data_IF_914681407365
#
_entry.id   IF_914681407365
#
_cell.length_a   1.000
_cell.length_b   1.000
_cell.length_c   1.000
_cell.angle_alpha   90.00
_cell.angle_beta   90.00
_cell.angle_gamma   90.00
#
_symmetry.space_group_name_H-M   'P 1'
#
loop_
_entity.id
_entity.type
_entity.pdbx_description
1 polymer ?
#
# COMPACT_ATOMS: atom_id res chain seq x y z
N UNK A 1 -57.72 37.40 -11.60
CA UNK A 1 -57.08 37.15 -12.67
C UNK A 1 -55.40 36.96 -12.24
N UNK A 2 -54.86 35.67 -11.91
CA UNK A 2 -55.35 34.59 -12.38
C UNK A 2 -54.06 33.52 -12.37
N UNK A 3 -54.40 32.05 -12.44
CA UNK A 3 -53.38 30.70 -12.09
C UNK A 3 -52.12 30.80 -11.73
N UNK A 4 -52.54 29.49 -10.52
CA UNK A 4 -51.38 28.68 -10.90
C UNK A 4 -51.41 27.70 -12.61
N UNK A 5 -50.05 26.36 -12.68
CA UNK A 5 -49.55 25.62 -11.77
C UNK A 5 -48.32 25.13 -12.15
N UNK A 6 -47.18 24.72 -11.56
CA UNK A 6 -46.33 23.62 -11.32
C UNK A 6 -45.54 23.63 -12.51
N UNK A 7 -44.25 22.85 -12.17
CA UNK A 7 -43.42 21.91 -13.28
C UNK A 7 -41.67 22.48 -12.15
N UNK A 8 -41.17 21.43 -11.74
CA UNK A 8 -40.83 19.97 -11.66
C UNK A 8 -39.43 19.66 -11.61
N UNK A 9 -38.90 18.72 -10.71
CA UNK A 9 -37.65 18.58 -10.14
C UNK A 9 -37.10 17.60 -11.26
N UNK A 10 -36.06 18.26 -11.99
CA UNK A 10 -35.26 17.79 -12.51
C UNK A 10 -33.97 17.10 -12.33
N UNK A 11 -34.25 15.79 -11.97
CA UNK A 11 -32.82 14.70 -11.44
C UNK A 11 -32.32 14.04 -12.57
N UNK A 12 -31.19 14.21 -12.97
CA UNK A 12 -30.40 13.52 -13.92
C UNK A 12 -30.01 11.99 -13.49
N UNK A 13 -30.72 11.60 -14.76
CA UNK A 13 -30.87 10.18 -15.03
C UNK A 13 -29.64 9.91 -15.06
N UNK A 14 -28.93 8.33 -14.32
CA UNK A 14 -27.85 7.91 -14.51
C UNK A 14 -28.17 6.71 -15.57
N UNK A 15 -27.83 6.86 -16.74
CA UNK A 15 -27.76 5.47 -17.56
C UNK A 15 -26.67 4.49 -17.06
N UNK A 16 -27.95 3.04 -16.96
CA UNK A 16 -27.70 2.16 -16.94
C UNK A 16 -26.49 1.20 -18.23
N UNK A 17 -25.89 0.29 -18.22
CA UNK A 17 -25.51 -0.36 -19.17
C UNK A 17 -24.59 -0.17 -20.08
N UNK A 18 -23.08 -0.54 -19.84
CA UNK A 18 -22.31 -0.81 -20.62
C UNK A 18 -21.40 -1.97 -20.37
N UNK A 19 -22.16 -2.47 -20.64
CA UNK A 19 -21.11 -4.16 -20.12
C UNK A 19 -19.90 -4.21 -21.17
N UNK A 20 -18.60 -4.05 -20.65
CA UNK A 20 -17.76 -4.35 -21.85
C UNK A 20 -17.28 -5.56 -21.42
N UNK A 21 -16.92 -6.36 -22.29
CA UNK A 21 -16.80 -8.13 -22.30
C UNK A 21 -15.13 -7.33 -21.79
N UNK A 22 -14.31 -8.76 -20.73
CA UNK A 22 -13.66 -8.92 -20.48
C UNK A 22 -12.55 -9.85 -21.64
N UNK A 23 -11.35 -9.00 -21.85
CA UNK A 23 -10.76 -10.05 -23.07
C UNK A 23 -9.69 -10.96 -22.38
N UNK A 24 -10.21 -12.37 -22.59
CA UNK A 24 -9.61 -13.29 -22.56
C UNK A 24 -7.98 -13.30 -22.66
N UNK A 25 -7.46 -13.04 -21.96
CA UNK A 25 -5.42 -13.17 -22.45
C UNK A 25 -5.53 -14.50 -22.28
N UNK A 26 -5.26 -15.45 -22.87
CA UNK A 26 -5.04 -16.68 -23.02
C UNK A 26 -3.09 -16.47 -22.99
N UNK A 27 -2.29 -17.17 -22.28
CA UNK A 27 -1.11 -17.37 -22.68
C UNK A 27 -0.67 -17.62 -23.77
N UNK A 28 0.39 -16.76 -24.15
CA UNK A 28 1.39 -17.50 -25.34
C UNK A 28 2.61 -16.82 -24.70
N UNK A 29 3.67 -17.91 -24.34
CA UNK A 29 5.21 -17.29 -24.02
C UNK A 29 5.59 -17.72 -25.30
N UNK A 30 6.88 -16.89 -25.11
CA UNK A 30 7.78 -16.71 -26.65
C UNK A 30 8.87 -16.64 -25.53
N UNK A 31 9.67 -18.32 -25.79
CA UNK A 31 10.98 -18.43 -25.36
C UNK A 31 11.82 -18.00 -26.48
N UNK A 32 12.02 -17.54 -26.40
CA UNK A 32 13.76 -17.01 -27.28
C UNK A 32 14.68 -16.75 -26.07
N UNK A 33 15.72 -18.09 -26.52
CA UNK A 33 16.97 -18.31 -26.00
C UNK A 33 17.61 -17.93 -27.61
N UNK A 34 18.83 -17.44 -26.95
CA UNK A 34 20.27 -17.35 -27.64
C UNK A 34 20.40 -15.97 -28.23
N UNK A 35 21.17 -14.93 -27.87
CA UNK A 35 22.43 -14.24 -28.54
C UNK A 35 23.66 -14.33 -27.86
N UNK A 36 24.31 -15.13 -28.03
CA UNK A 36 25.86 -15.27 -27.63
C UNK A 36 26.95 -13.77 -27.65
N UNK A 37 27.64 -13.44 -27.01
CA UNK A 37 28.96 -13.46 -27.26
C UNK A 37 29.23 -11.94 -28.74
N UNK A 38 29.73 -10.92 -27.97
CA UNK A 38 30.66 -10.01 -28.84
C UNK A 38 31.64 -10.07 -27.63
N UNK A 39 33.25 -9.99 -28.86
CA UNK A 39 34.74 -10.11 -28.30
C UNK A 39 34.90 -8.87 -27.83
N UNK A 40 35.85 -9.68 -26.41
CA UNK A 40 37.20 -8.26 -26.02
C UNK A 40 37.77 -7.67 -27.06
N UNK A 41 38.23 -6.41 -27.27
CA UNK A 41 39.33 -5.76 -27.83
C UNK A 41 39.72 -4.77 -26.73
N UNK A 42 40.88 -5.46 -26.74
CA UNK A 42 42.18 -4.73 -25.77
C UNK A 42 42.90 -4.01 -26.78
N UNK A 43 43.57 -2.51 -26.77
CA UNK A 43 44.42 -1.74 -27.28
C UNK A 43 45.01 -0.98 -26.09
N UNK A 44 46.03 -1.37 -25.47
CA UNK A 44 46.92 -0.58 -24.53
C UNK A 44 47.63 0.92 -24.73
N UNK A 45 47.73 1.62 -23.84
CA UNK A 45 48.35 2.23 -23.77
C UNK A 45 48.85 4.39 -24.58
N UNK A 46 48.43 4.90 -24.50
CA UNK A 46 49.41 6.26 -24.42
C UNK A 46 49.17 7.48 -22.96
N UNK A 47 50.30 7.13 -21.85
CA UNK A 47 50.32 8.35 -21.10
C UNK A 47 50.18 9.34 -21.20
N UNK A 48 49.50 10.33 -20.83
CA UNK A 48 49.64 11.55 -20.71
C UNK A 48 49.93 12.01 -18.92
N UNK A 49 51.20 12.12 -18.34
CA UNK A 49 51.11 12.63 -17.10
C UNK A 49 50.52 13.96 -17.24
N UNK A 50 49.19 14.69 -16.54
CA UNK A 50 48.91 15.55 -15.84
C UNK A 50 48.93 15.84 -14.51
N UNK A 51 49.75 16.40 -13.76
CA UNK A 51 49.78 16.81 -12.03
C UNK A 51 48.58 17.63 -12.11
N UNK A 52 47.59 17.08 -11.48
CA UNK A 52 46.40 17.62 -11.17
C UNK A 52 46.31 17.26 -9.49
N UNK A 53 46.72 18.70 -8.76
CA UNK A 53 46.99 18.15 -7.11
C UNK A 53 45.52 17.67 -6.75
N UNK A 54 45.36 16.21 -5.81
CA UNK A 54 44.52 15.56 -4.60
C UNK A 54 42.93 16.46 -4.65
N UNK A 55 42.34 15.32 -5.65
CA UNK A 55 41.02 14.89 -4.51
C UNK A 55 41.02 13.38 -4.75
N UNK A 56 41.22 13.16 -3.18
CA UNK A 56 40.84 11.63 -3.06
C UNK A 56 39.78 11.01 -3.96
N UNK A 57 40.14 10.23 -4.90
CA UNK A 57 39.36 9.28 -5.43
C UNK A 57 39.39 8.05 -4.44
N UNK A 58 38.89 8.26 -3.20
CA UNK A 58 38.61 7.00 -2.76
C UNK A 58 37.04 6.79 -2.57
N UNK A 59 37.29 5.48 -2.59
CA UNK A 59 35.83 4.62 -2.66
C UNK A 59 34.59 5.12 -3.89
N UNK A 60 35.21 4.30 -5.29
CA UNK A 60 34.01 3.26 -5.56
C UNK A 60 33.06 2.70 -4.90
N UNK A 61 32.65 2.78 -3.56
CA UNK A 61 31.66 2.24 -3.42
C UNK A 61 30.84 2.04 -4.66
N UNK A 62 30.29 1.09 -5.20
CA UNK A 62 29.38 1.17 -5.97
C UNK A 62 28.05 2.09 -5.44
N UNK A 63 28.21 3.18 -6.81
CA UNK A 63 26.69 4.00 -6.00
C UNK A 63 25.51 3.62 -6.12
N UNK A 64 25.26 2.65 -4.68
CA UNK A 64 23.62 2.68 -4.20
C UNK A 64 22.81 3.87 -4.63
N UNK A 65 21.65 3.40 -5.00
CA UNK A 65 20.58 4.23 -5.34
C UNK A 65 19.37 4.13 -4.45
N UNK A 66 19.49 5.38 -3.44
CA UNK A 66 18.92 5.16 -2.39
C UNK A 66 17.94 5.74 -2.68
N UNK A 67 17.35 6.30 -3.58
CA UNK A 67 16.18 7.41 -4.21
C UNK A 67 15.53 6.26 -5.16
N UNK A 68 16.08 5.75 -5.97
CA UNK A 68 15.62 4.56 -6.99
C UNK A 68 14.85 3.24 -6.21
N UNK A 69 15.66 3.15 -5.01
CA UNK A 69 14.88 2.33 -4.17
C UNK A 69 13.91 2.63 -3.44
N UNK A 70 14.04 3.83 -2.68
CA UNK A 70 13.06 4.31 -2.06
C UNK A 70 11.59 4.41 -2.61
N UNK A 71 11.86 4.86 -4.32
CA UNK A 71 10.86 5.29 -5.06
C UNK A 71 10.15 3.37 -5.29
N UNK A 72 10.92 2.44 -5.48
CA UNK A 72 10.59 1.05 -5.35
C UNK A 72 9.82 0.60 -4.15
N UNK A 73 10.58 1.20 -3.21
CA UNK A 73 9.89 0.72 -1.75
C UNK A 73 8.41 1.26 -1.54
N UNK A 74 8.08 2.52 -1.85
CA UNK A 74 6.87 2.84 -2.23
C UNK A 74 5.74 2.16 -2.94
N UNK A 75 6.29 1.23 -3.30
CA UNK A 75 5.13 0.59 -4.28
C UNK A 75 4.81 -1.08 -3.02
N UNK A 76 5.95 -1.50 -2.95
CA UNK A 76 6.34 -2.55 -1.70
C UNK A 76 5.60 -2.65 -0.48
N UNK A 77 5.58 -0.99 0.14
CA UNK A 77 4.88 -0.81 1.40
C UNK A 77 3.41 -0.64 1.06
N UNK A 78 3.03 0.17 -0.29
CA UNK A 78 1.74 -0.42 -0.27
C UNK A 78 1.27 -1.29 -0.53
N UNK A 79 2.01 -2.65 -1.42
CA UNK A 79 1.25 -3.95 -1.03
C UNK A 79 0.81 -4.79 0.31
N UNK A 80 2.29 -4.33 0.95
CA UNK A 80 2.45 -4.91 2.09
C UNK A 80 1.14 -4.02 3.13
N UNK A 81 0.82 -2.83 3.07
CA UNK A 81 -0.13 -2.23 3.49
C UNK A 81 -1.28 -2.49 3.23
N UNK A 82 -1.71 -2.84 1.81
CA UNK A 82 -3.19 -3.84 1.46
C UNK A 82 -3.34 -5.03 2.04
N UNK A 83 -2.03 -5.78 1.75
CA UNK A 83 -1.84 -7.37 2.40
C UNK A 83 -2.23 -7.43 3.63
N UNK A 84 -1.97 -6.16 4.49
CA UNK A 84 -2.32 -5.86 6.15
C UNK A 84 -3.46 -5.69 6.43
N UNK A 85 -4.13 -4.90 5.35
CA UNK A 85 -5.74 -4.55 5.18
C UNK A 85 -6.61 -5.66 5.16
N UNK A 86 -6.29 -6.31 4.37
CA UNK A 86 -7.15 -7.26 4.07
C UNK A 86 -6.66 -8.51 4.90
N UNK A 87 -5.91 -8.59 5.82
CA UNK A 87 -5.45 -9.52 6.58
C UNK A 87 -6.49 -8.84 7.95
N UNK A 88 -6.79 -7.81 8.25
CA UNK A 88 -7.33 -7.34 9.12
C UNK A 88 -9.27 -7.47 8.63
N UNK A 89 -9.29 -7.50 7.96
CA UNK A 89 -11.18 -7.78 7.33
C UNK A 89 -11.11 -9.14 8.00
N UNK A 90 -10.42 -10.25 7.65
CA UNK A 90 -9.98 -11.73 8.14
C UNK A 90 -10.55 -11.86 9.95
N UNK A 91 -10.85 -11.01 10.48
CA UNK A 91 -11.10 -11.25 12.03
C UNK A 91 -12.70 -10.06 12.10
N UNK A 92 -13.56 -10.22 11.13
CA UNK A 92 -14.32 -9.03 11.25
C UNK A 92 -16.15 -10.41 11.27
N UNK A 93 -16.96 -9.17 11.91
CA UNK A 93 -18.34 -9.97 11.55
C UNK A 93 -18.44 -10.19 10.24
N UNK A 94 -18.82 -10.95 9.35
CA UNK A 94 -18.85 -11.15 8.00
C UNK A 94 -17.74 -11.95 7.15
N UNK A 95 -16.12 -12.48 7.90
CA UNK A 95 -15.28 -13.29 7.34
C UNK A 95 -15.66 -14.58 7.32
N UNK A 96 -15.75 -15.14 5.41
CA UNK A 96 -16.11 -16.04 5.08
C UNK A 96 -15.09 -17.08 5.28
N UNK A 97 -15.83 -18.16 6.51
CA UNK A 97 -14.96 -19.32 7.12
C UNK A 97 -13.91 -19.19 6.36
N UNK A 98 -12.73 -18.88 7.02
CA UNK A 98 -11.15 -19.88 7.16
C UNK A 98 -10.22 -20.02 5.99
N UNK A 99 -10.48 -19.68 4.98
CA UNK A 99 -9.45 -20.01 3.59
C UNK A 99 -8.79 -18.54 2.71
N UNK A 100 -8.92 -17.80 2.93
CA UNK A 100 -8.67 -16.38 2.09
C UNK A 100 -7.57 -15.65 2.90
N UNK A 101 -6.85 -16.01 4.26
CA UNK A 101 -6.68 -15.22 4.97
C UNK A 101 -5.42 -15.31 5.53
N UNK A 102 -4.83 -16.62 5.00
CA UNK A 102 -3.06 -16.42 5.28
C UNK A 102 -2.87 -16.31 3.82
N UNK A 103 -2.95 -15.93 2.90
CA UNK A 103 -2.63 -15.45 1.68
C UNK A 103 -1.85 -14.57 1.72
N UNK A 104 -2.32 -13.31 2.22
CA UNK A 104 -2.06 -11.80 2.26
C UNK A 104 -0.52 -12.25 3.19
N UNK A 105 -0.57 -12.54 4.36
CA UNK A 105 0.92 -13.16 5.15
C UNK A 105 1.46 -13.63 4.37
N UNK A 106 1.50 -14.92 3.66
CA UNK A 106 2.15 -15.49 3.21
C UNK A 106 3.24 -14.77 1.57
N UNK A 107 1.88 -14.07 0.87
CA UNK A 107 2.77 -13.11 -0.26
C UNK A 107 3.73 -11.81 0.37
N UNK A 108 3.05 -11.16 1.44
CA UNK A 108 3.92 -10.23 2.55
C UNK A 108 5.51 -11.14 2.64
N UNK A 109 5.20 -12.44 3.31
CA UNK A 109 6.80 -13.14 3.88
C UNK A 109 7.78 -13.07 2.98
N UNK A 110 6.91 -13.45 1.61
CA UNK A 110 7.72 -13.93 0.42
C UNK A 110 8.84 -12.40 0.01
N UNK A 111 7.90 -11.42 0.04
CA UNK A 111 8.36 -10.29 -0.68
C UNK A 111 9.29 -9.68 0.20
N UNK A 112 8.78 -9.66 1.21
CA UNK A 112 10.18 -9.11 2.88
C UNK A 112 10.77 -9.81 2.97
N UNK A 113 11.03 -11.32 2.50
CA UNK A 113 12.55 -12.39 2.53
C UNK A 113 13.26 -11.86 1.16
N UNK A 114 12.17 -11.83 0.22
CA UNK A 114 13.14 -10.99 -0.90
C UNK A 114 14.22 -9.87 -0.69
N UNK A 115 13.46 -8.71 0.09
CA UNK A 115 14.31 -7.44 0.06
C UNK A 115 14.92 -7.29 1.09
N UNK A 116 14.80 -8.33 2.48
CA UNK A 116 15.40 -8.37 3.52
C UNK A 116 16.84 -9.26 3.16
N UNK A 117 16.86 -10.13 2.07
CA UNK A 117 18.20 -10.82 1.50
C UNK A 117 18.91 -10.14 0.58
N UNK A 118 18.03 -9.03 -0.20
CA UNK A 118 18.84 -7.99 -1.12
C UNK A 118 19.42 -7.41 -0.55
N UNK A 119 19.17 -6.69 0.76
CA UNK A 119 19.76 -5.74 1.48
C UNK A 119 21.01 -6.49 2.19
N UNK A 120 20.85 -7.28 3.34
CA UNK A 120 21.64 -8.33 3.28
C UNK A 120 23.20 -8.65 2.42
N UNK A 121 22.97 -9.16 1.22
CA UNK A 121 23.39 -9.46 0.44
C UNK A 121 24.29 -8.27 -0.06
N UNK A 122 23.63 -7.12 -0.25
CA UNK A 122 24.08 -5.99 -1.07
C UNK A 122 25.22 -5.20 0.32
N UNK A 123 24.97 -5.34 1.40
CA UNK A 123 25.89 -4.87 2.47
C UNK A 123 27.04 -5.45 2.37
N UNK A 124 26.79 -6.90 1.96
CA UNK A 124 28.44 -8.55 2.35
C UNK A 124 28.13 -8.57 3.72
N UNK A 125 26.36 -8.60 4.57
CA UNK A 125 26.45 -8.51 5.58
C UNK A 125 26.62 -7.72 6.96
N UNK A 126 27.33 -6.80 6.41
CA UNK A 126 28.14 -5.37 7.22
C UNK A 126 26.79 -4.86 8.07
N UNK A 127 26.44 -5.00 9.32
CA UNK A 127 25.65 -4.28 9.80
C UNK A 127 25.59 -3.03 9.68
N UNK A 128 26.67 -2.22 10.07
CA UNK A 128 26.77 -0.64 9.74
C UNK A 128 26.09 -0.18 8.53
N UNK A 129 26.65 -1.08 7.76
CA UNK A 129 26.81 -0.67 6.03
C UNK A 129 25.00 -0.78 5.90
N UNK A 130 24.15 -1.67 6.06
CA UNK A 130 22.75 -2.24 6.49
C UNK A 130 22.16 -0.67 6.68
N UNK A 131 22.48 -0.46 8.30
CA UNK A 131 22.38 0.42 8.91
C UNK A 131 21.99 2.00 8.47
N UNK A 132 23.27 2.70 7.58
CA UNK A 132 23.48 3.64 6.84
C UNK A 132 22.63 3.62 5.81
N UNK A 133 22.42 2.59 4.73
CA UNK A 133 21.86 1.98 3.54
C UNK A 133 20.76 2.28 4.11
N UNK A 134 19.79 1.67 4.92
CA UNK A 134 18.74 2.05 5.01
C UNK A 134 18.00 3.42 5.49
N UNK A 135 18.82 4.04 6.53
CA UNK A 135 18.47 5.27 7.03
C UNK A 135 18.45 6.29 5.76
N UNK A 136 19.66 6.26 4.85
CA UNK A 136 19.77 6.81 3.87
C UNK A 136 18.19 6.90 2.71
N UNK A 137 17.65 5.85 2.81
CA UNK A 137 16.85 5.12 2.01
C UNK A 137 15.65 5.70 2.47
N UNK A 138 15.19 5.74 4.17
CA UNK A 138 14.17 6.06 4.83
C UNK A 138 13.95 7.26 4.66
N UNK A 139 15.07 7.74 4.86
CA UNK A 139 14.84 9.41 4.83
C UNK A 139 15.16 10.19 3.16
N UNK A 140 14.14 9.36 1.96
CA UNK A 140 14.29 10.28 1.02
C UNK A 140 12.97 10.59 1.33
N UNK A 141 12.55 11.78 0.45
CA UNK A 141 10.89 12.72 0.56
C UNK A 141 9.95 11.80 0.16
N UNK A 142 10.43 10.84 -0.48
CA UNK A 142 8.76 9.60 -1.41
C UNK A 142 8.69 8.93 -0.08
N UNK A 143 9.40 8.55 0.73
CA UNK A 143 8.87 8.19 1.88
C UNK A 143 8.32 8.70 3.38
N UNK A 144 7.82 9.87 2.92
CA UNK A 144 7.67 10.82 4.10
C UNK A 144 6.20 10.12 4.52
N UNK A 145 5.83 10.87 6.09
CA UNK A 145 4.54 10.74 6.78
C UNK A 145 4.72 8.80 7.01
N UNK A 146 3.70 8.43 6.82
CA UNK A 146 3.29 6.68 7.41
C UNK A 146 4.73 5.98 6.62
N UNK A 147 4.94 5.79 5.44
CA UNK A 147 6.26 5.09 4.90
C UNK A 147 7.23 5.23 5.67
N UNK A 148 8.01 6.21 6.30
CA UNK A 148 9.37 6.40 6.38
C UNK A 148 8.69 5.73 7.93
N UNK A 149 8.31 5.87 8.96
CA UNK A 149 7.75 4.85 9.62
C UNK A 149 7.84 3.60 10.09
N UNK A 150 7.02 3.18 8.39
CA UNK A 150 7.06 1.25 8.03
C UNK A 150 8.50 1.17 7.73
N UNK A 151 9.76 2.09 7.14
CA UNK A 151 10.68 1.99 6.17
C UNK A 151 11.36 1.52 7.79
N UNK A 152 11.14 2.69 8.86
CA UNK A 152 12.14 2.88 10.10
C UNK A 152 12.01 1.37 10.89
N UNK A 153 10.78 0.93 10.76
CA UNK A 153 10.25 0.06 11.75
C UNK A 153 10.88 -1.30 11.21
N UNK A 154 11.41 -1.38 9.54
CA UNK A 154 11.39 -2.24 8.85
C UNK A 154 13.30 -2.36 9.02
N UNK A 155 14.03 -1.33 9.30
CA UNK A 155 15.23 -1.15 8.84
C UNK A 155 15.77 -1.67 10.40
N UNK A 156 15.13 -1.31 11.62
CA UNK A 156 15.45 -1.74 12.74
C UNK A 156 15.00 -3.19 12.87
N UNK A 157 13.91 -3.44 12.31
CA UNK A 157 14.44 -5.25 12.46
C UNK A 157 15.33 -6.19 11.72
N UNK A 158 15.72 -5.55 10.87
CA UNK A 158 16.94 -5.98 10.29
C UNK A 158 17.61 -6.07 10.87
N UNK A 159 18.35 -4.72 11.37
CA UNK A 159 19.96 -4.66 11.63
C UNK A 159 19.39 -5.29 13.26
N UNK A 160 18.75 -5.04 13.70
CA UNK A 160 18.66 -6.35 15.21
C UNK A 160 18.46 -7.48 15.37
N UNK A 161 18.40 -8.13 13.79
CA UNK A 161 18.54 -9.36 14.14
C UNK A 161 19.87 -9.98 13.24
N UNK A 162 20.51 -8.90 13.37
CA UNK A 162 22.13 -8.83 12.84
C UNK A 162 23.20 -8.86 13.91
N UNK A 163 24.18 -9.68 13.90
CA UNK A 163 25.06 -9.87 14.79
C UNK A 163 26.36 -9.29 14.32
N UNK A 164 27.80 -8.98 15.12
CA UNK A 164 29.27 -8.56 14.96
C UNK A 164 29.69 -9.32 13.58
N UNK A 165 29.37 -10.57 13.77
CA UNK A 165 29.63 -11.14 12.24
C UNK A 165 29.35 -11.45 11.24
N UNK A 166 29.83 -10.63 10.00
CA UNK A 166 29.41 -10.39 8.88
C UNK A 166 28.82 -11.66 8.12
N UNK A 167 29.59 -12.69 8.39
CA UNK A 167 29.49 -13.93 7.58
C UNK A 167 28.23 -14.75 8.08
N UNK A 168 27.82 -14.56 9.29
CA UNK A 168 26.73 -15.20 10.01
C UNK A 168 25.47 -14.53 9.50
N UNK A 169 26.00 -12.49 9.50
CA UNK A 169 24.71 -12.35 9.12
C UNK A 169 24.40 -12.04 7.25
N UNK A 170 25.73 -12.65 6.48
CA UNK A 170 25.12 -13.29 5.21
C UNK A 170 24.30 -14.50 4.62
N UNK A 171 25.06 -15.68 5.70
CA UNK A 171 24.05 -17.24 5.92
C UNK A 171 23.38 -17.31 6.50
N UNK A 172 23.32 -16.82 7.71
CA UNK A 172 22.41 -17.25 9.17
C UNK A 172 21.31 -17.11 9.84
N UNK A 173 21.43 -15.36 9.24
CA UNK A 173 20.30 -14.47 9.39
C UNK A 173 18.36 -15.22 9.08
N UNK A 174 18.14 -15.29 10.28
CA UNK A 174 16.36 -15.60 10.38
C UNK A 174 15.57 -14.86 9.96
N UNK A 175 15.83 -14.92 8.58
CA UNK A 175 15.09 -13.72 7.89
C UNK A 175 13.34 -13.99 8.09
N UNK A 176 12.73 -15.14 7.68
CA UNK A 176 11.44 -15.97 8.31
C UNK A 176 11.26 -14.77 9.78
N UNK A 177 11.99 -14.69 10.27
CA UNK A 177 11.65 -14.27 11.77
C UNK A 177 11.49 -13.09 12.01
N UNK A 178 12.88 -12.16 11.21
CA UNK A 178 12.73 -10.91 10.23
C UNK A 178 11.27 -10.45 10.23
N UNK A 179 11.16 -11.14 9.40
CA UNK A 179 9.93 -10.68 8.45
C UNK A 179 8.05 -10.85 9.25
N UNK A 180 8.25 -11.80 9.98
CA UNK A 180 7.60 -12.14 10.73
C UNK A 180 6.75 -11.18 11.88
N UNK A 181 8.23 -10.77 12.81
CA UNK A 181 7.89 -9.56 13.89
C UNK A 181 7.85 -8.51 12.69
N UNK A 182 7.96 -7.88 11.63
CA UNK A 182 7.99 -6.64 10.87
C UNK A 182 6.42 -6.73 10.48
N UNK A 183 5.77 -7.68 10.12
CA UNK A 183 4.25 -8.26 10.32
C UNK A 183 3.47 -7.73 10.89
N UNK A 184 3.70 -8.72 12.19
CA UNK A 184 2.76 -8.10 13.49
C UNK A 184 2.82 -6.50 13.69
N UNK A 185 3.81 -5.90 13.72
CA UNK A 185 3.46 -4.33 14.23
C UNK A 185 2.54 -4.12 12.59
N UNK A 186 3.04 -4.13 11.25
CA UNK A 186 2.42 -3.32 10.56
C UNK A 186 0.98 -4.20 10.40
N UNK A 187 0.74 -5.38 10.76
CA UNK A 187 -0.97 -5.66 10.44
C UNK A 187 -1.99 -5.30 11.86
N UNK A 188 -0.73 -5.12 13.09
CA UNK A 188 -1.67 -4.27 14.11
C UNK A 188 -1.94 -2.94 13.95
N UNK A 189 -0.97 -2.13 13.55
CA UNK A 189 -1.29 -0.44 12.88
C UNK A 189 -2.17 -0.38 12.17
N UNK A 190 -2.16 -1.54 10.84
CA UNK A 190 -3.21 -1.28 9.70
C UNK A 190 -4.94 -1.94 10.47
N UNK A 191 -4.89 -2.55 11.31
CA UNK A 191 -6.17 -3.16 11.61
C UNK A 191 -6.98 -2.22 12.89
N UNK A 192 -5.72 -1.43 13.28
CA UNK A 192 -6.61 -0.38 14.25
C UNK A 192 -6.57 0.80 13.47
N UNK A 193 -6.22 1.12 11.76
CA UNK A 193 -6.98 1.97 11.26
C UNK A 193 -8.31 1.59 10.55
N UNK A 194 -8.23 0.24 10.13
CA UNK A 194 -9.49 -0.24 9.72
C UNK A 194 -10.48 -0.61 10.40
N UNK A 195 -10.60 -0.84 12.15
CA UNK A 195 -11.29 -0.35 13.02
C UNK A 195 -11.79 0.86 13.52
N UNK A 196 -10.98 1.49 13.44
CA UNK A 196 -11.41 3.46 13.35
C UNK A 196 -12.51 3.56 12.22
N UNK A 197 -11.91 3.26 11.27
CA UNK A 197 -12.82 3.71 9.36
C UNK A 197 -13.99 2.42 9.76
N UNK A 198 -14.13 1.31 10.22
CA UNK A 198 -15.15 0.63 10.36
C UNK A 198 -16.48 1.42 11.17
N UNK A 199 -16.02 1.94 12.74
CA UNK A 199 -16.81 2.67 13.36
C UNK A 199 -17.24 3.81 13.18
N UNK A 200 -16.11 4.89 12.31
CA UNK A 200 -16.84 6.03 11.49
C UNK A 200 -18.03 5.96 10.59
N UNK A 201 -17.81 4.83 10.12
CA UNK A 201 -18.74 3.86 8.87
C UNK A 201 -19.96 3.76 9.45
N UNK A 202 -19.87 2.91 10.39
CA UNK A 202 -21.35 2.63 11.08
C UNK A 202 -22.08 4.09 12.27
N UNK A 203 -21.34 4.84 12.57
CA UNK A 203 -21.54 5.85 13.47
C UNK A 203 -22.36 6.94 12.50
N UNK A 204 -21.69 7.25 10.83
CA UNK A 204 -22.30 7.77 9.71
C UNK A 204 -23.71 7.17 9.36
N UNK A 205 -23.55 5.68 8.98
CA UNK A 205 -24.74 5.24 8.41
C UNK A 205 -25.64 5.06 9.42
N UNK A 206 -25.53 4.79 10.93
CA UNK A 206 -26.93 5.17 12.03
C UNK A 206 -27.49 6.89 11.97
N UNK A 207 -26.72 7.88 12.23
CA UNK A 207 -26.63 9.25 11.62
C UNK A 207 -28.04 8.93 10.55
N UNK A 208 -27.36 8.86 9.56
CA UNK A 208 -28.02 8.67 7.94
C UNK A 208 -29.46 7.72 8.17
N UNK A 209 -29.42 6.72 8.78
CA UNK A 209 -31.12 6.39 9.22
C UNK A 209 -32.02 6.63 9.83
N UNK A 210 -31.44 7.26 11.19
CA UNK A 210 -31.79 8.58 12.05
C UNK A 210 -32.71 9.81 11.64
N UNK A 211 -31.63 9.93 10.66
CA UNK A 211 -32.32 11.63 9.95
C UNK A 211 -33.72 10.87 8.69
N UNK A 212 -33.26 10.06 7.91
CA UNK A 212 -34.19 9.25 7.10
C UNK A 212 -35.22 9.31 7.39
N UNK A 213 -35.59 8.31 8.68
CA UNK A 213 -36.58 7.90 9.73
C UNK A 213 -36.80 9.38 10.28
N UNK A 214 -36.65 10.12 10.95
CA UNK A 214 -37.26 11.91 11.11
C UNK A 214 -38.03 12.23 9.99
N UNK A 215 -37.09 12.39 9.07
CA UNK A 215 -37.80 12.76 8.12
C UNK A 215 -38.87 12.54 7.21
N UNK A 216 -38.91 10.83 7.09
CA UNK A 216 -40.19 9.87 6.93
C UNK A 216 -41.38 10.15 7.63
N UNK A 217 -40.98 10.07 8.87
CA UNK A 217 -42.19 10.74 9.74
C UNK A 217 -43.10 12.15 9.56
N UNK A 218 -42.15 13.13 9.72
CA UNK A 218 -42.21 14.28 9.38
C UNK A 218 -43.14 14.45 7.85
N UNK A 219 -42.82 13.96 7.02
CA UNK A 219 -43.59 14.52 5.62
C UNK A 219 -44.72 13.34 5.80
N UNK A 220 -44.88 12.30 6.71
CA UNK A 220 -46.14 11.63 6.80
C UNK A 220 -47.04 12.39 7.64
N UNK A 221 -46.48 13.18 8.37
CA UNK A 221 -47.11 13.84 9.35
C UNK A 221 -48.08 14.58 9.04
N UNK A 222 -47.13 15.44 7.79
CA UNK A 222 -47.19 16.68 6.97
C UNK A 222 -48.81 16.35 6.09
N UNK A 223 -48.50 15.75 5.87
CA UNK A 223 -49.73 14.62 4.89
C UNK A 223 -50.76 14.05 5.36
N UNK A 224 -50.50 13.29 6.09
CA UNK A 224 -51.75 13.27 7.39
C UNK A 224 -52.50 14.81 7.66
N UNK A 225 -51.51 15.89 8.30
CA UNK A 225 -52.63 17.14 8.23
C UNK A 225 -52.85 17.99 7.36
N UNK A 226 -52.45 17.71 5.94
CA UNK A 226 -53.00 18.17 4.89
C UNK A 226 -54.01 17.62 4.33
N UNK A 227 -54.24 16.25 4.61
CA UNK A 227 -55.72 15.55 3.92
C UNK A 227 -56.99 15.55 4.72
N UNK A 228 -56.41 16.07 6.11
CA UNK A 228 -57.46 16.05 7.35
C UNK A 228 -58.19 17.69 7.26
N UNK A 229 -57.26 18.10 6.63
CA UNK A 229 -57.79 19.99 6.68
C UNK A 229 -58.49 19.84 5.43
N UNK A 230 -57.93 18.88 4.54
CA UNK A 230 -59.23 18.79 3.39
C UNK A 230 -60.07 18.40 3.57
N UNK A 231 -60.58 17.58 4.47
CA UNK A 231 -61.71 16.72 4.56
C UNK A 231 -62.56 17.71 5.34
N UNK A 232 -62.36 18.28 5.79
CA UNK A 232 -63.04 19.38 6.63
C UNK A 232 -63.37 20.69 5.84
N UNK A 233 -62.33 21.08 5.03
CA UNK A 233 -62.85 22.25 4.16
C UNK A 233 -64.28 21.54 3.34
N UNK A 234 -64.19 20.52 3.19
CA UNK A 234 -65.15 19.60 1.95
C UNK A 234 -67.00 19.38 2.64
N UNK A 235 -66.67 19.52 3.99
CA UNK A 235 -67.58 18.97 4.70
C UNK A 235 -68.69 20.36 5.26
N UNK A 236 -68.07 21.42 5.15
CA UNK A 236 -68.33 22.53 5.64
C UNK A 236 -69.29 23.43 4.28
#
# INVERSE_FOLDING_TARGET
FGSSPQGGACLPAFPAELSVPIPNISSTMPSLAACAAILLAACPSVSSARRGRGRTFQTLSAEMQPQVVAHTLVRVENEWRAEARAAADCDGPGAANGSGCGGATKSFEQSCGTVVNAVLQASGGDRGVVQEYLDDICGQEVLKGWRNRVCQTFSFAVSSAMTADVYENREDVDVPAVCHEFWKGLAEDEKAIVDKERAASEAHEKQAEEAAAKAAQEAAAEAAKAAARKAEEAAA
#
